data_IF_490786456776
#
_entry.id   IF_490786456776
#
_cell.length_a   1.000
_cell.length_b   1.000
_cell.length_c   1.000
_cell.angle_alpha   90.00
_cell.angle_beta   90.00
_cell.angle_gamma   90.00
#
_symmetry.space_group_name_H-M   'P 1'
#
loop_
_entity.id
_entity.type
_entity.pdbx_description
1 polymer ?
#
# COMPACT_ATOMS: atom_id res chain seq x y z
N UNK A 1 4.72 -11.92 13.08
CA UNK A 1 3.73 -10.73 12.37
C UNK A 1 4.14 -10.70 10.86
N UNK A 2 3.16 -10.96 9.55
CA UNK A 2 3.68 -10.88 8.53
C UNK A 2 3.19 -9.80 8.13
N UNK A 3 4.05 -9.35 7.16
CA UNK A 3 4.53 -8.16 6.26
C UNK A 3 3.75 -7.94 5.35
N UNK A 4 3.30 -6.67 4.87
CA UNK A 4 2.03 -6.61 4.31
C UNK A 4 1.98 -7.83 2.45
N UNK A 5 2.71 -7.57 2.21
CA UNK A 5 3.19 -8.38 0.93
C UNK A 5 2.86 -10.33 1.29
N UNK A 6 2.93 -10.44 2.42
CA UNK A 6 2.86 -11.92 2.87
C UNK A 6 1.44 -12.21 2.86
N UNK A 7 0.54 -11.48 3.82
CA UNK A 7 -0.41 -11.22 3.77
C UNK A 7 -1.43 -11.37 2.55
N UNK A 8 -0.97 -10.25 1.81
CA UNK A 8 -1.48 -10.12 0.41
C UNK A 8 -1.34 -11.60 -0.55
N UNK A 9 -0.15 -12.04 -0.46
CA UNK A 9 0.01 -13.08 -1.04
C UNK A 9 -0.67 -14.60 -0.66
N UNK A 10 -1.31 -14.72 0.95
CA UNK A 10 -2.27 -15.47 1.35
C UNK A 10 -3.20 -15.55 1.00
N UNK A 11 -3.86 -14.04 0.86
CA UNK A 11 -5.66 -13.97 0.62
C UNK A 11 -5.21 -14.23 -1.19
N UNK A 12 -4.50 -14.05 -2.14
CA UNK A 12 -4.56 -14.43 -3.05
C UNK A 12 -4.70 -15.70 -3.55
N UNK A 13 -4.06 -16.41 -2.62
CA UNK A 13 -4.23 -17.76 -2.92
C UNK A 13 -5.26 -18.56 -2.38
N UNK A 14 -6.37 -17.76 -1.77
CA UNK A 14 -6.97 -18.55 -0.96
C UNK A 14 -8.45 -18.74 -2.21
N UNK A 15 -8.71 -20.02 -1.99
CA UNK A 15 -9.97 -20.17 -3.07
C UNK A 15 -11.25 -19.61 -2.85
N UNK A 16 -11.70 -19.36 -1.86
CA UNK A 16 -12.87 -18.85 -1.66
C UNK A 16 -13.07 -17.18 -1.03
N UNK A 17 -14.37 -16.58 -1.26
CA UNK A 17 -14.12 -15.39 -0.91
C UNK A 17 -14.27 -15.20 1.39
N UNK A 18 -15.31 -16.14 1.53
CA UNK A 18 -15.06 -16.29 2.65
C UNK A 18 -13.54 -16.36 3.46
N UNK A 19 -13.11 -17.20 2.74
CA UNK A 19 -10.88 -17.45 3.71
C UNK A 19 -10.40 -16.09 3.00
N UNK A 20 -10.08 -15.66 2.19
CA UNK A 20 -9.84 -14.70 1.68
C UNK A 20 -10.08 -13.27 2.57
N UNK A 21 -11.77 -13.53 3.14
CA UNK A 21 -11.85 -12.09 4.04
C UNK A 21 -11.46 -12.72 5.32
N UNK A 22 -11.53 -13.85 6.26
CA UNK A 22 -11.00 -14.29 6.83
C UNK A 22 -9.17 -14.49 7.07
N UNK A 23 -8.61 -14.27 6.52
CA UNK A 23 -7.25 -13.63 6.52
C UNK A 23 -7.21 -12.25 6.76
N UNK A 24 -7.92 -11.52 5.60
CA UNK A 24 -7.53 -10.10 5.49
C UNK A 24 -7.92 -9.68 7.04
N UNK A 25 -8.99 -10.05 7.84
CA UNK A 25 -9.05 -9.92 9.42
C UNK A 25 -8.27 -10.32 9.98
N UNK A 26 -7.70 -11.61 10.06
CA UNK A 26 -7.15 -12.33 10.90
C UNK A 26 -5.77 -11.52 10.75
N UNK A 27 -5.02 -10.83 9.96
CA UNK A 27 -3.93 -10.52 9.48
C UNK A 27 -3.91 -9.02 9.51
N UNK A 28 -5.78 -8.10 9.83
CA UNK A 28 -5.64 -7.09 10.34
C UNK A 28 -4.44 -6.35 10.33
N UNK A 29 -4.38 -5.06 9.78
CA UNK A 29 -3.01 -3.56 10.22
C UNK A 29 -3.69 -2.30 9.53
N UNK A 30 -3.31 -1.81 10.17
CA UNK A 30 -3.48 0.12 9.59
C UNK A 30 -2.27 -0.19 8.31
N UNK A 31 -1.22 -0.88 8.35
CA UNK A 31 -0.58 -0.39 7.13
C UNK A 31 -1.32 -1.33 5.88
N UNK A 32 -1.98 -2.13 6.15
CA UNK A 32 -2.70 -3.59 5.13
C UNK A 32 -3.92 -2.39 5.16
N UNK A 33 -4.66 -1.55 5.47
CA UNK A 33 -5.64 -1.14 5.31
C UNK A 33 -5.29 0.09 4.50
N UNK A 34 -4.88 0.90 4.81
CA UNK A 34 -3.76 1.81 4.02
C UNK A 34 -3.50 1.37 2.66
N UNK A 35 -2.83 0.26 2.34
CA UNK A 35 -2.21 -0.08 0.92
C UNK A 35 -3.88 -0.49 0.45
N UNK A 36 -4.71 -0.73 0.84
CA UNK A 36 -6.11 -1.63 0.44
C UNK A 36 -6.80 -0.47 -0.05
N UNK A 37 -7.04 0.74 0.83
CA UNK A 37 -8.01 1.40 0.30
C UNK A 37 -7.04 2.70 -0.76
N UNK A 38 -5.45 2.97 -0.25
CA UNK A 38 -5.02 3.55 -1.20
C UNK A 38 -4.70 3.11 -2.86
N UNK A 39 -5.02 1.75 -3.12
CA UNK A 39 -5.02 1.14 -4.17
C UNK A 39 -6.46 1.15 -4.61
N UNK A 40 -8.00 0.96 -3.62
CA UNK A 40 -8.98 0.53 -4.78
C UNK A 40 -9.87 2.10 -4.32
N UNK A 41 -9.98 2.91 -3.11
CA UNK A 41 -10.24 3.87 -3.09
C UNK A 41 -10.30 4.90 -4.41
N UNK A 42 -11.30 5.17 -5.07
CA UNK A 42 -11.62 6.57 -6.45
C UNK A 42 -11.03 7.70 -5.91
N UNK A 43 -11.81 8.31 -4.61
CA UNK A 43 -11.37 9.06 -4.13
C UNK A 43 -10.11 9.79 -3.41
N UNK A 44 -8.87 8.79 -3.47
CA UNK A 44 -7.73 8.92 -3.05
C UNK A 44 -7.12 9.00 -4.09
N UNK A 45 -6.17 10.04 -4.94
CA UNK A 45 -5.30 10.67 -5.53
C UNK A 45 -3.75 10.54 -5.40
N UNK A 46 -2.63 9.95 -6.15
CA UNK A 46 -1.50 10.08 -5.66
C UNK A 46 -0.79 11.49 -6.37
N UNK A 47 -0.18 12.30 -5.68
CA UNK A 47 0.28 13.35 -6.23
C UNK A 47 1.54 12.67 -6.34
N UNK A 48 2.01 11.81 -7.22
CA UNK A 48 3.32 11.50 -7.28
C UNK A 48 3.53 11.05 -8.83
N UNK A 49 4.26 11.31 -10.15
CA UNK A 49 4.30 10.16 -11.22
C UNK A 49 3.92 8.86 -11.50
N UNK A 50 3.17 8.70 -12.17
CA UNK A 50 3.20 7.46 -12.69
C UNK A 50 4.27 5.90 -12.93
N UNK A 51 4.22 5.36 -12.84
CA UNK A 51 4.70 4.16 -13.17
C UNK A 51 5.67 3.99 -12.19
N UNK A 52 7.09 3.28 -12.51
CA UNK A 52 7.57 2.81 -11.41
C UNK A 52 9.07 4.05 -11.26
N UNK A 53 9.64 4.86 -10.23
CA UNK A 53 10.35 5.66 -9.73
C UNK A 53 11.88 4.78 -10.46
N UNK A 54 12.95 5.65 -10.05
CA UNK A 54 14.19 4.77 -10.10
C UNK A 54 14.60 4.82 -8.93
N UNK A 55 14.53 3.28 -8.44
CA UNK A 55 15.29 2.80 -7.16
C UNK A 55 16.07 1.68 -7.13
N UNK A 56 16.75 1.79 -5.89
CA UNK A 56 17.81 0.77 -5.64
C UNK A 56 16.93 -0.03 -4.06
N UNK A 57 16.36 -1.35 -4.72
CA UNK A 57 15.55 -2.21 -4.10
C UNK A 57 16.81 -2.58 -2.71
N UNK A 58 16.51 -2.81 -1.48
CA UNK A 58 17.25 -3.07 -0.60
C UNK A 58 17.48 -4.83 -0.09
N UNK A 59 18.16 -4.96 0.28
CA UNK A 59 18.12 -6.48 1.29
C UNK A 59 16.54 -6.94 1.92
N UNK A 60 16.36 -7.76 1.42
CA UNK A 60 14.89 -8.20 1.98
C UNK A 60 14.67 -8.67 3.84
N UNK A 61 15.84 -9.44 3.74
CA UNK A 61 16.03 -9.60 5.41
C UNK A 61 17.07 -8.21 6.23
N UNK A 62 17.44 -7.49 5.59
CA UNK A 62 18.17 -6.73 5.92
C UNK A 62 17.35 -5.09 6.14
N UNK A 63 16.26 -5.19 5.13
CA UNK A 63 15.15 -3.82 5.52
C UNK A 63 15.35 -2.90 7.01
N UNK A 64 15.77 -1.09 6.42
CA UNK A 64 15.78 -0.51 7.83
C UNK A 64 14.40 -0.48 8.53
N UNK A 65 13.39 -0.65 7.66
CA UNK A 65 12.14 0.18 7.95
C UNK A 65 11.22 -1.20 7.64
N UNK A 66 9.90 -1.09 8.20
CA UNK A 66 8.73 -1.94 7.31
C UNK A 66 7.60 -0.74 7.09
N UNK A 67 6.31 -1.56 6.49
CA UNK A 67 5.12 -0.57 6.09
C UNK A 67 4.24 -0.70 7.54
N UNK A 68 4.62 -1.37 8.50
CA UNK A 68 4.10 -0.80 9.95
C UNK A 68 4.11 0.46 10.33
N UNK A 69 5.72 0.81 10.10
CA UNK A 69 5.65 2.06 10.74
C UNK A 69 5.67 3.34 9.28
N UNK A 70 5.95 3.12 8.21
CA UNK A 70 6.03 3.75 7.11
C UNK A 70 4.70 4.16 6.49
N UNK A 71 3.55 3.44 6.76
CA UNK A 71 2.46 3.49 6.13
C UNK A 71 2.14 4.85 6.38
N UNK A 72 2.41 5.33 7.68
CA UNK A 72 1.66 6.38 8.12
C UNK A 72 2.36 7.85 7.10
N UNK A 73 2.98 7.73 6.71
CA UNK A 73 3.94 8.58 5.61
C UNK A 73 4.09 8.61 4.33
N UNK A 74 2.35 8.06 3.87
CA UNK A 74 1.52 7.92 2.83
C UNK A 74 0.58 9.51 2.29
N UNK A 75 0.27 9.85 3.86
CA UNK A 75 -0.18 11.67 4.00
C UNK A 75 0.87 12.53 2.62
N UNK A 76 2.25 12.19 3.15
CA UNK A 76 2.92 13.24 1.82
C UNK A 76 2.88 13.25 0.46
N UNK A 77 2.32 11.91 0.33
CA UNK A 77 1.93 11.43 -1.54
C UNK A 77 0.74 11.52 -1.82
N UNK A 78 -0.44 11.98 -0.82
CA UNK A 78 -2.32 12.03 -1.23
C UNK A 78 -2.72 13.66 -1.94
N UNK A 79 -2.73 13.54 -2.83
CA UNK A 79 -3.18 14.76 -3.52
C UNK A 79 -4.54 15.68 -3.26
N UNK A 80 -4.13 17.14 -2.38
CA UNK A 80 -5.57 17.70 -2.07
C UNK A 80 -4.80 17.70 -0.49
N UNK A 81 -4.55 16.60 0.24
CA UNK A 81 -4.14 16.70 1.39
C UNK A 81 -2.74 18.17 2.05
N UNK A 82 -2.70 18.78 3.15
CA UNK A 82 -2.09 19.62 3.21
C UNK A 82 -0.65 19.46 3.63
N UNK A 83 -0.04 18.32 3.74
CA UNK A 83 0.63 17.61 4.24
C UNK A 83 1.58 17.20 2.84
N UNK A 84 0.83 16.82 1.58
CA UNK A 84 1.49 16.43 0.81
C UNK A 84 1.70 18.14 -0.08
N UNK A 85 0.62 18.97 -0.65
CA UNK A 85 0.31 19.96 -1.07
C UNK A 85 1.71 21.15 -0.69
N UNK A 86 2.02 21.32 0.39
CA UNK A 86 3.18 22.19 1.12
C UNK A 86 4.45 21.44 0.40
N UNK A 87 4.49 20.60 0.10
CA UNK A 87 5.98 19.63 -0.75
C UNK A 87 5.87 19.93 -1.96
N UNK A 88 7.49 20.23 -2.38
CA UNK A 88 7.38 20.92 -3.84
C UNK A 88 7.59 19.30 -4.55
N UNK A 89 7.18 19.07 -5.60
CA UNK A 89 7.44 17.68 -6.29
C UNK A 89 8.71 17.12 -6.08
N UNK A 90 9.94 17.92 -5.61
CA UNK A 90 11.31 16.82 -5.75
C UNK A 90 11.14 15.98 -4.70
N UNK A 91 10.79 17.26 -3.46
CA UNK A 91 10.81 16.84 -2.12
C UNK A 91 9.95 15.41 -1.96
N UNK A 92 8.37 15.50 -2.59
CA UNK A 92 7.71 14.82 -2.15
C UNK A 92 8.40 13.41 -2.94
N UNK A 93 8.81 13.55 -4.18
CA UNK A 93 9.24 12.04 -4.41
C UNK A 93 10.93 11.89 -4.02
N UNK A 94 11.91 12.72 -3.48
CA UNK A 94 12.69 11.76 -2.57
C UNK A 94 11.81 11.59 -0.97
N UNK A 95 11.16 12.09 -0.88
CA UNK A 95 10.39 11.00 0.50
C UNK A 95 9.65 9.96 -0.18
N UNK A 96 9.26 9.90 -0.90
CA UNK A 96 8.56 8.10 -1.62
C UNK A 96 9.74 7.48 -1.79
N UNK A 97 10.40 7.57 -2.83
CA UNK A 97 12.01 6.90 -2.96
C UNK A 97 12.65 6.50 -1.40
N UNK A 98 12.98 6.95 -1.12
CA UNK A 98 13.64 6.86 0.67
C UNK A 98 12.24 5.75 1.15
N UNK A 99 11.14 5.88 1.08
CA UNK A 99 10.37 4.93 1.59
C UNK A 99 10.34 3.40 1.36
N UNK A 100 10.40 3.66 -0.18
CA UNK A 100 10.56 2.37 -1.09
C UNK A 100 11.82 1.64 -1.22
N UNK A 101 13.08 2.81 -1.00
CA UNK A 101 14.62 1.59 -0.50
C UNK A 101 14.28 1.37 1.19
N UNK A 102 13.61 1.95 1.65
CA UNK A 102 13.83 1.40 3.30
C UNK A 102 12.82 0.01 3.63
N UNK A 103 11.75 -0.40 2.88
CA UNK A 103 11.58 -1.40 2.79
C UNK A 103 11.63 -2.72 2.85
N UNK A 104 11.01 -3.63 2.51
CA UNK A 104 11.07 -5.30 2.00
C UNK A 104 10.94 -4.83 0.70
N UNK A 105 11.63 -4.85 -0.40
CA UNK A 105 11.09 -5.08 -1.77
C UNK A 105 9.89 -5.55 -2.20
N UNK A 106 9.13 -6.40 -1.63
CA UNK A 106 7.80 -6.89 -1.77
C UNK A 106 6.79 -6.04 -1.62
N UNK A 107 7.21 -5.63 -0.36
CA UNK A 107 6.49 -4.53 0.24
C UNK A 107 6.17 -3.02 -0.69
N UNK A 108 7.85 -2.88 -0.59
CA UNK A 108 7.95 -1.79 -1.75
C UNK A 108 6.97 -1.68 -3.36
N UNK A 109 7.07 -2.60 -4.11
CA UNK A 109 6.24 -3.31 -5.10
C UNK A 109 4.81 -2.74 -4.75
N UNK A 110 4.21 -3.30 -3.55
CA UNK A 110 2.71 -2.89 -3.44
C UNK A 110 2.71 -1.44 -3.11
N UNK A 111 3.62 -0.79 -2.89
CA UNK A 111 3.27 0.75 -2.83
C UNK A 111 3.47 1.41 -4.01
N UNK A 112 4.42 0.79 -5.00
CA UNK A 112 4.45 1.08 -6.32
C UNK A 112 3.54 0.75 -6.91
N UNK A 113 2.88 -0.05 -6.88
CA UNK A 113 1.17 -0.53 -7.51
C UNK A 113 0.17 0.13 -7.01
N UNK A 114 0.33 0.79 -5.91
CA UNK A 114 -0.85 1.47 -5.19
C UNK A 114 -0.81 2.93 -5.87
N UNK A 115 0.37 3.46 -6.03
CA UNK A 115 0.26 4.47 -6.69
C UNK A 115 -0.27 4.78 -8.00
N UNK A 116 0.33 3.51 -8.60
CA UNK A 116 -0.36 3.23 -9.80
C UNK A 116 -2.03 2.47 -10.17
N UNK A 117 -2.36 2.75 -8.92
CA UNK A 117 -3.94 2.17 -9.08
C UNK A 117 -4.19 0.76 -9.53
N UNK A 118 -2.82 0.01 -9.85
CA UNK A 118 -2.32 -1.46 -9.68
C UNK A 118 -3.06 -2.45 -9.38
N UNK A 119 -4.25 -3.38 -9.18
CA UNK A 119 -4.81 -3.97 -8.12
C UNK A 119 -4.21 -5.47 -8.32
N UNK A 120 -3.64 -5.80 -6.74
CA UNK A 120 -3.14 -7.24 -6.66
C UNK A 120 -4.63 -8.22 -7.08
N UNK A 121 -4.05 -9.29 -8.17
CA UNK A 121 -4.81 -10.27 -8.90
C UNK A 121 -5.27 -11.48 -7.55
N UNK A 122 -6.76 -11.91 -7.70
CA UNK A 122 -7.59 -12.35 -6.69
C UNK A 122 -7.58 -11.56 -5.35
N UNK A 123 -7.60 -10.40 -5.19
CA UNK A 123 -8.38 -9.11 -4.30
C UNK A 123 -9.57 -8.45 -5.18
N UNK A 124 -10.45 -8.58 -4.28
CA UNK A 124 -11.73 -7.43 -5.52
C UNK A 124 -12.41 -6.82 -4.32
N UNK A 125 -12.62 -6.03 -4.65
CA UNK A 125 -13.25 -4.51 -4.25
C UNK A 125 -14.60 -5.34 -3.36
N UNK A 126 -15.52 -6.32 -3.73
CA UNK A 126 -16.27 -7.02 -2.30
C UNK A 126 -15.67 -7.87 -1.69
N UNK A 127 -14.14 -8.37 -1.56
CA UNK A 127 -13.66 -8.88 -0.65
C UNK A 127 -13.25 -7.85 0.16
N UNK A 128 -13.27 -6.70 -0.15
CA UNK A 128 -12.52 -5.77 0.52
C UNK A 128 -13.47 -5.28 1.65
N UNK A 129 -14.26 -5.04 1.32
CA UNK A 129 -15.97 -4.37 1.55
C UNK A 129 -16.19 -5.26 2.92
N UNK A 130 -16.07 -6.66 2.33
CA UNK A 130 -16.69 -7.86 3.34
C UNK A 130 -16.41 -7.52 4.80
N UNK A 131 -14.43 -7.68 4.51
CA UNK A 131 -13.62 -7.19 5.48
C UNK A 131 -13.50 -6.42 6.56
N UNK A 132 -13.26 -5.02 5.92
CA UNK A 132 -13.26 -3.64 6.61
C UNK A 132 -14.81 -3.26 5.97
N UNK A 133 -16.17 -3.21 6.05
CA UNK A 133 -17.05 -2.47 6.11
C UNK A 133 -17.06 -0.65 6.77
N UNK A 134 -16.50 -0.18 4.91
CA UNK A 134 -16.57 1.45 5.46
C UNK A 134 -15.27 2.20 5.46
N UNK A 135 -14.36 1.22 4.72
CA UNK A 135 -12.52 1.24 4.36
C UNK A 135 -12.36 2.27 3.14
N UNK A 136 -13.53 1.80 2.17
CA UNK A 136 -13.58 2.51 0.79
C UNK A 136 -14.42 3.21 1.40
N UNK A 137 -14.34 4.74 0.91
CA UNK A 137 -14.92 6.22 1.06
C UNK A 137 -15.70 6.86 -0.38
N UNK A 138 -15.07 5.86 -1.71
CA UNK A 138 -16.16 6.56 -2.61
C UNK A 138 -17.41 5.96 -3.33
#
# INVERSE_FOLDING_TARGET
MLNVHEVIDQVRKARTKEKKVGLLKKHQSWALKDILRGTFDTSIEWNLPGGEPPWTPCEAHSAPSNLLKEHKNFVYFVKGLRESEKLTPVKRESIFIGLIEGVDPDDAKLVIDMINKDKPQGITRPVIEEAFPGLLQD
#
